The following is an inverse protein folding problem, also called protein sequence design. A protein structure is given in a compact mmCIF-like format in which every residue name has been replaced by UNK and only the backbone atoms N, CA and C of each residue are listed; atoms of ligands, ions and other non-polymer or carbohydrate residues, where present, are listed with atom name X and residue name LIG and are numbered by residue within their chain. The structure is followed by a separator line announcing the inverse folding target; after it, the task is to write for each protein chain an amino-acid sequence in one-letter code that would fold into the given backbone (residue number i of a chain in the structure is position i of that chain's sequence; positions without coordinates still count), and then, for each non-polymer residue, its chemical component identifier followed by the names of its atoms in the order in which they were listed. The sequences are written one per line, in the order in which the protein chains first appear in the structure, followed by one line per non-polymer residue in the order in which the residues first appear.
data_IF_069755968089
#
_entry.id   IF_069755968089
#
_cell.length_a   1.000
_cell.length_b   1.000
_cell.length_c   1.000
_cell.angle_alpha   90.00
_cell.angle_beta   90.00
_cell.angle_gamma   90.00
#
_symmetry.space_group_name_H-M   'P 1'
#
loop_
_entity.id
_entity.type
_entity.pdbx_description
1 polymer ?
#
# COMPACT_ATOMS: atom_id res chain seq x y z
N UNK A 1 2.79 -7.86 25.16
CA UNK A 1 3.89 -7.91 24.49
C UNK A 1 4.60 -6.08 24.61
N UNK A 2 5.78 -6.09 25.27
CA UNK A 2 6.49 -5.18 25.89
C UNK A 2 6.50 -4.52 24.29
N UNK A 3 6.87 -3.08 23.77
CA UNK A 3 7.05 -2.11 22.79
C UNK A 3 8.28 -2.71 22.42
N UNK A 4 8.75 -3.43 21.68
CA UNK A 4 9.73 -3.65 20.70
C UNK A 4 10.16 -2.36 19.91
N UNK A 5 10.37 -1.01 20.34
CA UNK A 5 11.92 -0.23 19.61
C UNK A 5 10.53 1.16 19.55
N UNK A 6 11.25 2.20 18.95
CA UNK A 6 10.69 3.25 18.40
C UNK A 6 9.45 3.24 17.11
N UNK A 7 8.51 3.70 17.73
CA UNK A 7 7.03 4.28 16.22
C UNK A 7 7.32 5.30 15.57
N UNK A 8 6.39 5.06 14.41
CA UNK A 8 6.31 6.57 14.14
C UNK A 8 5.43 7.40 14.80
N UNK A 9 4.51 6.89 15.87
CA UNK A 9 3.48 7.68 16.53
C UNK A 9 4.47 8.52 17.80
N UNK A 10 6.05 7.84 18.27
CA UNK A 10 6.32 9.18 19.25
C UNK A 10 7.26 9.74 18.29
N UNK A 11 7.87 9.18 17.13
CA UNK A 11 7.89 10.59 16.55
C UNK A 11 7.14 11.92 16.09
N UNK A 12 6.08 11.78 15.84
CA UNK A 12 4.64 12.76 16.43
C UNK A 12 4.32 13.05 17.67
N UNK A 13 4.51 12.31 18.76
CA UNK A 13 4.22 12.86 20.17
C UNK A 13 5.52 13.74 20.14
N UNK A 14 6.74 13.24 20.04
CA UNK A 14 8.10 14.47 20.63
C UNK A 14 7.88 15.24 19.79
N UNK A 15 7.50 15.64 18.13
CA UNK A 15 8.13 16.43 17.57
C UNK A 15 6.84 17.21 16.58
N UNK A 16 5.51 16.29 16.33
CA UNK A 16 4.29 17.53 15.89
C UNK A 16 3.99 18.10 16.16
N UNK A 17 4.23 18.72 17.44
CA UNK A 17 3.53 20.40 17.50
C UNK A 17 4.44 21.51 17.16
N UNK A 18 5.53 20.96 17.28
CA UNK A 18 6.80 22.07 16.55
C UNK A 18 6.85 22.10 15.21
N UNK A 19 6.40 20.83 14.59
CA UNK A 19 6.34 20.64 13.19
C UNK A 19 4.93 21.21 12.28
N UNK A 20 4.16 21.19 13.29
CA UNK A 20 2.70 21.64 12.99
C UNK A 20 3.08 23.10 12.78
N UNK A 21 3.55 24.08 14.06
CA UNK A 21 4.08 25.35 14.24
C UNK A 21 4.87 25.59 12.97
N UNK A 22 5.44 25.05 12.88
CA UNK A 22 6.86 25.61 11.73
C UNK A 22 6.08 25.87 10.44
N UNK A 23 5.19 24.58 10.08
CA UNK A 23 4.36 24.11 8.76
C UNK A 23 3.33 24.63 8.54
N UNK A 24 2.74 25.40 9.21
CA UNK A 24 1.67 25.52 9.47
C UNK A 24 0.43 26.16 7.74
N UNK A 25 1.30 26.73 7.31
CA UNK A 25 0.72 27.29 6.25
C UNK A 25 0.56 26.50 4.84
N UNK A 26 1.35 25.51 4.73
CA UNK A 26 1.95 24.10 4.01
C UNK A 26 1.08 22.75 4.23
N UNK A 27 0.88 22.60 5.33
CA UNK A 27 0.04 21.30 5.92
C UNK A 27 -1.62 21.57 5.38
N UNK A 28 -1.56 20.25 5.00
CA UNK A 28 -3.32 20.34 4.09
C UNK A 28 -3.94 19.52 5.31
N UNK A 29 -5.18 19.60 5.71
CA UNK A 29 -5.89 19.49 6.43
C UNK A 29 -5.99 17.89 7.02
N UNK A 30 -5.87 16.97 5.22
CA UNK A 30 -5.89 15.50 5.39
C UNK A 30 -4.34 15.36 6.24
N UNK A 31 -3.03 16.00 5.92
CA UNK A 31 -1.98 15.84 6.86
C UNK A 31 -1.94 16.00 8.21
N UNK A 32 -2.77 17.09 8.76
CA UNK A 32 -3.31 17.30 10.30
C UNK A 32 -4.31 16.75 11.01
N UNK A 33 -4.72 15.82 10.17
CA UNK A 33 -6.29 14.69 10.43
C UNK A 33 -4.78 13.24 10.95
N UNK A 34 -3.97 12.96 10.32
CA UNK A 34 -3.38 11.86 9.94
C UNK A 34 -2.11 11.81 11.29
N UNK A 35 -1.86 12.71 11.29
CA UNK A 35 -0.86 13.07 12.36
C UNK A 35 -1.44 13.07 13.71
N UNK A 36 -2.59 13.42 14.11
CA UNK A 36 -3.43 13.80 15.51
C UNK A 36 -4.06 12.32 15.70
N UNK A 37 -4.30 11.20 14.41
CA UNK A 37 -5.25 9.66 14.26
C UNK A 37 -3.76 9.50 14.41
N UNK A 38 -2.05 8.92 14.34
CA UNK A 38 -1.54 8.42 14.44
C UNK A 38 -1.12 8.78 16.51
N UNK A 39 -0.63 10.03 16.27
CA UNK A 39 -0.87 10.53 17.94
C UNK A 39 -1.14 9.71 18.43
N UNK A 40 -2.38 9.55 18.41
CA UNK A 40 -3.60 9.31 19.34
C UNK A 40 -3.65 7.81 19.26
N UNK A 41 -2.99 6.77 18.59
CA UNK A 41 -3.11 5.36 18.29
C UNK A 41 -2.88 4.80 19.50
N UNK A 42 -3.91 3.71 20.07
CA UNK A 42 -3.51 3.41 20.96
C UNK A 42 -2.92 4.13 22.58
N UNK A 43 -3.55 5.09 22.53
CA UNK A 43 -3.46 5.72 24.15
C UNK A 43 -4.92 5.34 24.34
N UNK A 44 -5.16 6.28 25.57
CA UNK A 44 -6.42 6.17 26.60
C UNK A 44 -7.12 7.29 25.52
N UNK A 45 -6.75 8.04 25.42
CA UNK A 45 -7.24 9.11 24.73
C UNK A 45 -8.53 8.62 23.01
N UNK A 46 -8.15 7.48 22.54
CA UNK A 46 -8.64 6.87 21.88
C UNK A 46 -10.40 5.59 22.44
N UNK A 47 -10.26 5.75 23.91
CA UNK A 47 -10.89 4.94 24.83
C UNK A 47 -9.88 3.45 24.92
N UNK A 48 -10.45 2.21 25.34
CA UNK A 48 -10.23 0.99 25.38
C UNK A 48 -10.55 0.14 25.95
N UNK A 49 -10.14 -1.13 26.56
CA UNK A 49 -10.70 -2.00 27.51
C UNK A 49 -9.74 -2.39 28.66
N UNK A 50 -10.31 -3.23 29.98
CA UNK A 50 -9.22 -3.65 30.68
C UNK A 50 -9.64 -5.23 30.65
N UNK A 51 -8.40 -5.97 30.37
CA UNK A 51 -8.67 -7.67 30.38
C UNK A 51 -7.95 -7.95 31.83
N UNK A 52 -8.65 -8.98 32.30
CA UNK A 52 -8.25 -9.36 33.44
C UNK A 52 -7.96 -11.34 33.13
N UNK A 53 -7.05 -12.04 33.68
CA UNK A 53 -7.03 -13.30 33.72
C UNK A 53 -8.22 -13.89 34.18
N UNK A 54 -8.70 -15.34 34.06
CA UNK A 54 -9.92 -15.61 34.92
C UNK A 54 -8.84 -16.55 36.28
N UNK A 55 -8.18 -16.58 35.56
CA UNK A 55 -7.29 -17.95 36.55
C UNK A 55 -6.22 -17.06 37.95
N UNK A 56 -5.30 -16.00 37.41
CA UNK A 56 -4.49 -15.46 37.86
C UNK A 56 -4.40 -13.91 38.17
N UNK A 57 -5.53 -13.81 37.65
CA UNK A 57 -5.93 -12.00 37.74
C UNK A 57 -4.91 -11.33 37.56
N UNK A 58 -3.98 -11.37 36.49
CA UNK A 58 -3.08 -10.64 35.63
C UNK A 58 -3.92 -9.87 34.94
N UNK A 59 -4.30 -8.12 35.16
CA UNK A 59 -4.32 -7.47 34.35
C UNK A 59 -3.90 -6.71 32.83
N UNK A 60 -4.26 -6.47 32.21
CA UNK A 60 -4.01 -5.97 31.01
C UNK A 60 -4.52 -4.32 30.60
N UNK A 61 -4.08 -3.61 29.95
CA UNK A 61 -4.72 -2.74 29.34
C UNK A 61 -4.79 -2.44 27.93
N UNK A 62 -5.99 -2.84 26.79
CA UNK A 62 -6.04 -2.36 25.40
C UNK A 62 -6.79 -1.33 25.22
N UNK A 63 -5.64 -0.77 24.59
CA UNK A 63 -6.21 1.01 24.16
C UNK A 63 -6.94 0.90 22.09
N UNK A 64 -7.89 1.49 22.35
CA UNK A 64 -8.15 1.30 20.79
C UNK A 64 -7.21 2.13 19.46
N UNK A 65 -7.59 1.46 18.69
CA UNK A 65 -6.79 1.89 17.61
C UNK A 65 -6.99 2.74 16.66
N UNK A 66 -6.85 4.12 16.35
CA UNK A 66 -6.77 4.96 14.98
C UNK A 66 -7.52 4.55 13.68
N UNK A 67 -7.56 3.35 13.39
CA UNK A 67 -7.74 2.84 12.01
C UNK A 67 -7.19 3.64 10.97
N UNK A 68 -6.63 4.52 11.11
CA UNK A 68 -6.30 4.91 9.82
C UNK A 68 -5.31 4.80 9.15
N UNK A 69 -5.04 4.52 7.43
CA UNK A 69 -4.58 3.68 6.46
C UNK A 69 -2.71 4.27 6.78
N UNK A 70 -2.72 5.40 6.80
CA UNK A 70 -1.31 5.79 6.85
C UNK A 70 -0.56 5.38 8.24
N UNK A 71 -1.49 4.91 9.20
CA UNK A 71 -0.91 4.34 10.73
C UNK A 71 0.31 2.75 10.47
N UNK A 72 1.29 2.45 10.61
CA UNK A 72 1.90 1.93 10.67
C UNK A 72 1.74 0.59 11.19
N UNK A 73 0.41 1.11 12.44
CA UNK A 73 0.24 -0.02 13.71
C UNK A 73 -1.05 -0.51 13.18
N UNK A 74 -1.66 -0.04 12.34
CA UNK A 74 -3.35 -0.40 12.37
C UNK A 74 -3.68 -1.20 11.56
N UNK A 75 -2.51 -1.37 10.42
CA UNK A 75 -3.03 -2.27 8.82
C UNK A 75 -2.76 -3.17 9.11
N UNK A 76 -2.11 -4.08 10.08
CA UNK A 76 -2.01 -5.76 9.83
C UNK A 76 -3.24 -6.62 9.82
N UNK A 77 -4.03 -6.10 10.30
CA UNK A 77 -5.54 -7.25 9.96
C UNK A 77 -6.34 -6.96 9.48
N UNK A 78 -6.23 -5.58 8.35
CA UNK A 78 -6.60 -5.12 7.31
C UNK A 78 -6.40 -6.01 6.36
N UNK A 79 -5.30 -5.87 6.26
CA UNK A 79 -4.08 -6.66 5.53
C UNK A 79 -4.30 -8.49 5.21
N UNK A 80 -4.66 -8.77 6.63
CA UNK A 80 -4.76 -10.31 6.65
C UNK A 80 -6.16 -10.82 5.54
N UNK A 81 -6.85 -9.72 6.65
CA UNK A 81 -8.66 -10.19 5.92
C UNK A 81 -8.36 -9.78 3.96
N UNK A 82 -7.81 -8.55 3.85
CA UNK A 82 -7.28 -8.36 2.12
C UNK A 82 -6.78 -9.78 1.81
N UNK A 83 -6.15 -9.64 2.25
CA UNK A 83 -4.99 -11.21 1.79
C UNK A 83 -6.38 -12.53 1.59
N UNK A 84 -6.48 -12.66 2.43
CA UNK A 84 -7.67 -14.15 2.39
C UNK A 84 -8.52 -13.92 1.31
N UNK A 85 -9.32 -12.62 0.78
CA UNK A 85 -9.98 -12.19 0.16
C UNK A 85 -9.45 -12.53 -1.35
N UNK A 86 -8.48 -12.59 -1.21
CA UNK A 86 -7.69 -12.37 -2.82
C UNK A 86 -7.10 -14.17 -2.65
N UNK A 87 -6.90 -15.03 -1.77
CA UNK A 87 -6.40 -16.11 -1.91
C UNK A 87 -7.65 -16.95 -2.74
N UNK A 88 -8.85 -16.69 -2.21
CA UNK A 88 -9.97 -17.29 -3.03
C UNK A 88 -10.20 -16.70 -4.55
N UNK A 89 -9.51 -16.36 -4.76
CA UNK A 89 -9.64 -15.61 -6.22
C UNK A 89 -8.55 -16.09 -6.92
N UNK A 90 -7.32 -16.65 -6.70
CA UNK A 90 -6.60 -16.95 -7.39
C UNK A 90 -6.86 -18.07 -8.59
N UNK A 91 -5.94 -18.22 -9.61
CA UNK A 91 -6.59 -19.12 -10.77
C UNK A 91 -5.05 -20.23 -10.41
N UNK A 92 -4.99 -21.69 -11.26
CA UNK A 92 -4.09 -22.44 -11.34
C UNK A 92 -3.31 -22.46 -12.69
N UNK A 93 -2.75 -21.02 -11.95
CA UNK A 93 -1.82 -20.36 -12.99
C UNK A 93 -0.48 -19.76 -12.67
N UNK A 94 0.31 -19.18 -13.18
CA UNK A 94 1.36 -18.34 -12.89
C UNK A 94 0.96 -16.92 -12.50
N UNK A 95 1.71 -16.25 -11.99
CA UNK A 95 1.48 -14.83 -11.15
C UNK A 95 2.72 -13.86 -12.02
N UNK A 96 2.35 -12.77 -12.54
CA UNK A 96 3.42 -11.91 -12.79
C UNK A 96 3.32 -10.96 -11.91
N UNK A 97 4.76 -10.04 -11.35
CA UNK A 97 4.87 -8.75 -10.75
C UNK A 97 5.31 -7.74 -12.16
N UNK A 98 4.82 -7.18 -12.18
CA UNK A 98 4.87 -5.81 -13.32
C UNK A 98 4.85 -4.96 -12.54
N UNK A 99 6.29 -3.69 -12.39
CA UNK A 99 6.29 -2.60 -12.04
C UNK A 99 6.43 -1.79 -12.99
N UNK A 100 5.91 -0.11 -12.54
CA UNK A 100 5.58 0.85 -13.60
C UNK A 100 5.97 1.77 -13.15
N UNK A 101 7.00 2.37 -13.02
CA UNK A 101 7.81 3.52 -12.62
C UNK A 101 7.74 4.89 -13.11
N UNK A 102 7.04 6.01 -12.10
CA UNK A 102 7.13 7.47 -12.97
C UNK A 102 9.03 7.54 -13.07
N UNK A 103 9.55 8.34 -13.97
CA UNK A 103 10.53 9.89 -13.84
C UNK A 103 10.80 10.49 -12.92
N UNK A 104 11.61 10.58 -12.23
CA UNK A 104 11.81 12.01 -11.44
C UNK A 104 11.24 13.20 -11.22
N UNK A 105 10.96 13.58 -13.07
CA UNK A 105 10.74 14.75 -13.44
C UNK A 105 8.96 15.05 -13.60
N UNK A 106 8.27 13.68 -13.74
CA UNK A 106 7.25 13.53 -13.74
C UNK A 106 6.78 13.61 -12.20
N UNK A 107 7.43 12.66 -11.33
CA UNK A 107 7.19 12.83 -9.64
C UNK A 107 7.61 13.95 -9.30
N UNK A 108 7.82 15.17 -9.71
CA UNK A 108 8.06 16.51 -9.13
C UNK A 108 6.58 17.01 -9.84
N UNK A 109 5.88 16.62 -10.58
CA UNK A 109 4.91 17.33 -11.31
C UNK A 109 3.38 16.19 -10.46
N UNK A 110 3.80 15.28 -10.01
CA UNK A 110 2.78 14.38 -9.30
C UNK A 110 2.80 14.96 -7.82
N UNK A 111 4.17 15.72 -7.33
CA UNK A 111 3.23 16.01 -6.11
C UNK A 111 2.56 17.60 -6.10
N UNK A 112 2.69 18.43 -7.04
CA UNK A 112 1.79 19.10 -7.13
C UNK A 112 -0.07 18.99 -7.52
N UNK A 113 0.15 17.81 -7.97
CA UNK A 113 -1.12 17.66 -8.97
C UNK A 113 -1.39 15.49 -8.65
N UNK A 114 -1.23 15.48 -7.12
CA UNK A 114 -1.41 14.21 -6.75
C UNK A 114 -2.35 13.29 -7.21
N UNK A 115 -3.56 13.52 -7.23
CA UNK A 115 -4.64 12.91 -6.95
C UNK A 115 -4.82 12.45 -8.79
N UNK A 116 -4.58 13.62 -9.67
CA UNK A 116 -4.82 13.98 -11.07
C UNK A 116 -3.85 12.59 -11.53
N UNK A 117 -2.06 13.09 -11.44
CA UNK A 117 -1.27 11.94 -12.29
C UNK A 117 -1.47 11.04 -11.76
N UNK A 118 -1.62 10.18 -9.99
CA UNK A 118 -1.87 9.17 -9.89
C UNK A 118 -2.75 8.42 -10.67
N UNK A 119 -3.78 8.70 -11.18
CA UNK A 119 -5.01 8.56 -11.73
C UNK A 119 -4.68 7.99 -13.20
N UNK A 120 -3.87 8.72 -13.98
CA UNK A 120 -3.00 9.12 -15.03
C UNK A 120 -2.17 7.46 -15.38
N UNK A 121 -1.37 7.48 -13.66
CA UNK A 121 -0.37 6.54 -13.93
C UNK A 121 -0.96 5.52 -13.71
N UNK A 122 -2.27 5.03 -13.07
CA UNK A 122 -3.06 3.78 -12.98
C UNK A 122 -4.01 3.95 -14.54
N UNK A 123 -4.35 4.80 -15.13
CA UNK A 123 -4.92 4.64 -16.48
C UNK A 123 -3.72 4.17 -17.48
N UNK A 124 -2.74 4.37 -17.99
CA UNK A 124 -1.74 4.36 -18.92
C UNK A 124 -1.02 3.40 -18.04
N UNK A 125 -0.79 2.49 -17.13
CA UNK A 125 -0.44 1.31 -17.08
C UNK A 125 -1.44 0.16 -17.26
N UNK A 126 -3.00 0.85 -16.75
CA UNK A 126 -4.16 -0.43 -17.07
C UNK A 126 -3.96 -0.80 -18.67
N UNK A 127 -4.22 -0.13 -19.52
CA UNK A 127 -4.25 0.68 -21.03
C UNK A 127 -3.03 -0.01 -21.69
N UNK A 128 -2.22 0.37 -21.42
CA UNK A 128 -0.60 -0.27 -21.55
C UNK A 128 -0.75 -2.40 -21.27
N UNK A 129 -0.78 -2.50 -20.22
CA UNK A 129 -1.04 -4.18 -19.94
C UNK A 129 -2.37 -4.80 -21.22
N UNK A 130 -3.42 -4.09 -21.20
CA UNK A 130 -4.37 -4.90 -21.99
C UNK A 130 -3.88 -4.39 -23.32
N UNK A 131 -3.86 -3.59 -23.71
CA UNK A 131 -3.27 -3.28 -24.97
C UNK A 131 -2.37 -4.52 -25.68
N UNK A 132 -1.16 -4.27 -24.64
CA UNK A 132 -0.03 -5.22 -25.32
C UNK A 132 -0.52 -6.94 -25.29
N UNK A 133 -0.99 -6.86 -24.00
CA UNK A 133 -2.09 -8.42 -23.84
C UNK A 133 -3.01 -8.74 -24.48
N UNK A 134 -3.51 -8.61 -25.43
CA UNK A 134 -4.60 -8.23 -26.56
C UNK A 134 -4.13 -8.74 -27.89
N UNK A 135 -2.89 -8.22 -27.80
CA UNK A 135 -2.01 -8.61 -29.47
C UNK A 135 -1.54 -9.83 -29.68
N UNK A 136 -2.61 -10.15 -30.44
CA UNK A 136 -1.94 -12.13 -30.94
C UNK A 136 -0.65 -12.02 -31.29
N UNK A 137 -0.02 -11.79 -31.53
CA UNK A 137 1.45 -11.35 -31.76
C UNK A 137 2.31 -11.18 -30.81
N UNK A 138 1.89 -11.05 -29.54
CA UNK A 138 2.28 -11.21 -28.10
C UNK A 138 1.53 -12.19 -26.96
N UNK A 139 0.45 -12.11 -26.82
CA UNK A 139 -0.16 -13.43 -26.16
C UNK A 139 -1.68 -13.34 -26.62
N UNK A 140 -2.79 -12.96 -26.95
CA UNK A 140 -3.55 -12.29 -27.59
C UNK A 140 -5.13 -12.57 -26.73
N UNK A 141 -4.73 -12.51 -25.45
CA UNK A 141 -5.84 -12.36 -24.59
C UNK A 141 -6.27 -11.73 -23.27
N UNK A 142 -7.67 -11.27 -23.07
CA UNK A 142 -7.74 -10.39 -22.17
C UNK A 142 -7.28 -10.58 -20.83
N UNK A 143 -6.26 -9.99 -20.34
CA UNK A 143 -5.68 -10.68 -18.88
C UNK A 143 -6.54 -10.12 -17.42
N UNK A 144 -6.29 -10.51 -16.42
CA UNK A 144 -6.75 -9.96 -15.20
C UNK A 144 -5.76 -9.51 -14.20
N UNK A 145 -5.98 -8.84 -13.86
CA UNK A 145 -4.76 -8.09 -12.65
C UNK A 145 -5.52 -7.01 -11.72
N UNK A 146 -4.75 -6.58 -10.73
CA UNK A 146 -4.78 -5.41 -9.88
C UNK A 146 -3.28 -4.69 -9.75
N UNK A 147 -3.63 -3.53 -9.28
CA UNK A 147 -2.73 -2.96 -8.98
C UNK A 147 -2.57 -1.83 -8.10
N UNK A 148 -1.56 -1.78 -7.29
CA UNK A 148 -1.29 -0.94 -6.21
C UNK A 148 -0.63 0.08 -5.91
N UNK A 149 -0.76 1.21 -5.87
CA UNK A 149 -0.07 2.36 -5.99
C UNK A 149 1.15 2.45 -4.76
N UNK A 150 2.18 2.64 -5.00
CA UNK A 150 2.98 3.10 -3.85
C UNK A 150 3.60 4.54 -4.38
N UNK A 151 3.91 5.56 -3.58
CA UNK A 151 4.71 6.74 -3.46
C UNK A 151 5.81 7.10 -3.00
N UNK A 152 6.34 6.21 -2.47
CA UNK A 152 7.87 6.03 -1.98
C UNK A 152 9.12 4.89 -1.82
N UNK A 153 9.97 5.53 -1.98
CA UNK A 153 11.50 4.63 -1.99
C UNK A 153 11.73 3.75 -0.40
N UNK A 154 12.55 3.28 -0.60
CA UNK A 154 13.31 2.37 0.48
C UNK A 154 13.73 3.84 1.32
N UNK A 155 14.08 4.84 1.38
CA UNK A 155 14.24 6.26 1.96
C UNK A 155 13.67 7.07 2.33
N UNK A 156 12.36 6.84 1.62
CA UNK A 156 10.83 7.83 2.20
C UNK A 156 10.70 8.87 1.30
N UNK A 157 11.58 8.64 -0.09
CA UNK A 157 11.54 9.69 -0.57
C UNK A 157 10.58 9.69 -1.43
N UNK A 158 9.96 10.97 -2.36
CA UNK A 158 9.00 10.47 -3.21
C UNK A 158 9.38 9.47 -4.55
N UNK A 159 8.66 8.55 -4.64
CA UNK A 159 8.66 7.66 -5.78
C UNK A 159 7.90 6.82 -6.13
N UNK A 160 6.23 7.75 -7.31
CA UNK A 160 5.45 7.22 -7.48
C UNK A 160 5.54 6.07 -8.63
N UNK A 161 4.98 4.27 -8.07
CA UNK A 161 5.12 3.48 -8.70
C UNK A 161 3.95 2.53 -8.61
N UNK A 162 3.37 2.19 -9.41
CA UNK A 162 2.54 0.85 -9.29
C UNK A 162 3.36 -0.62 -9.61
N UNK A 163 2.50 -1.33 -7.94
CA UNK A 163 2.95 -3.07 -8.31
C UNK A 163 1.65 -3.70 -8.81
N UNK A 164 1.63 -3.96 -10.08
CA UNK A 164 0.88 -4.81 -10.53
C UNK A 164 1.17 -6.61 -10.49
N UNK A 165 -0.01 -7.38 -9.99
CA UNK A 165 0.26 -9.03 -9.97
C UNK A 165 -1.36 -9.14 -11.36
N UNK A 166 -0.75 -9.96 -12.02
CA UNK A 166 -1.03 -10.57 -13.52
C UNK A 166 -1.14 -11.62 -13.84
N UNK A 167 -2.36 -12.26 -14.02
CA UNK A 167 -2.48 -13.89 -14.12
C UNK A 167 -1.36 -13.90 -15.66
N UNK A 168 -0.63 -15.35 -15.51
CA UNK A 168 -0.41 -15.63 -16.46
C UNK A 168 -1.29 -16.25 -17.72
N UNK A 169 -1.95 -15.40 -18.41
CA UNK A 169 -2.68 -15.80 -19.04
C UNK A 169 -3.91 -15.11 -18.91
N UNK A 170 -5.22 -15.30 -19.55
CA UNK A 170 -6.43 -14.55 -20.25
C UNK A 170 -7.58 -15.22 -20.79
N UNK A 171 -8.24 -14.63 -21.06
CA UNK A 171 -9.31 -15.69 -22.03
C UNK A 171 -9.15 -15.14 -23.77
N UNK A 172 -9.65 -15.85 -24.14
CA UNK A 172 -9.57 -15.82 -25.66
C UNK A 172 -10.64 -14.36 -25.92
N UNK A 173 -10.45 -13.77 -27.65
CA UNK A 173 -11.39 -12.87 -27.91
C UNK A 173 -12.68 -12.96 -27.58
N UNK A 174 -12.93 -14.44 -27.84
CA UNK A 174 -14.16 -14.88 -28.00
C UNK A 174 -14.35 -15.53 -26.68
N UNK A 175 -13.49 -15.57 -25.41
CA UNK A 175 -14.23 -16.07 -24.25
C UNK A 175 -13.78 -17.29 -24.10
N UNK A 176 -13.79 -18.41 -25.29
CA UNK A 176 -13.98 -19.56 -24.76
C UNK A 176 -12.80 -20.39 -24.18
N UNK A 177 -11.50 -19.89 -24.62
CA UNK A 177 -10.55 -20.76 -24.40
C UNK A 177 -9.68 -19.79 -23.40
N UNK A 178 -8.77 -20.66 -22.72
CA UNK A 178 -8.04 -19.99 -21.56
C UNK A 178 -6.69 -19.60 -22.49
N UNK A 179 -5.73 -18.88 -22.60
CA UNK A 179 -4.34 -18.59 -23.51
C UNK A 179 -3.56 -18.19 -21.97
N UNK A 180 -2.71 -19.25 -21.99
CA UNK A 180 -1.85 -19.50 -21.19
C UNK A 180 -0.39 -18.66 -21.94
N UNK A 181 0.24 -17.66 -20.66
CA UNK A 181 1.98 -17.22 -21.13
C UNK A 181 2.64 -18.25 -21.01
N UNK A 182 3.75 -17.59 -22.05
CA UNK A 182 4.87 -18.90 -22.05
C UNK A 182 5.97 -18.94 -20.83
N UNK A 183 6.04 -20.14 -20.16
CA UNK A 183 7.05 -20.32 -19.18
C UNK A 183 7.56 -19.42 -18.41
N UNK A 184 7.91 -18.60 -17.22
CA UNK A 184 9.00 -17.89 -17.13
C UNK A 184 9.02 -16.34 -17.83
N UNK A 185 7.81 -16.09 -18.88
CA UNK A 185 7.63 -14.83 -19.80
C UNK A 185 6.22 -14.35 -19.77
N UNK A 186 5.74 -13.40 -19.30
CA UNK A 186 4.64 -12.45 -19.34
C UNK A 186 5.25 -11.78 -20.55
N UNK A 187 5.25 -10.54 -20.85
CA UNK A 187 5.26 -9.65 -21.99
C UNK A 187 6.68 -9.07 -21.81
N UNK A 188 7.13 -8.55 -23.55
CA UNK A 188 8.13 -7.73 -23.75
C UNK A 188 7.91 -6.57 -22.98
N UNK A 189 9.16 -6.07 -22.13
CA UNK A 189 9.23 -5.08 -21.20
C UNK A 189 9.60 -3.66 -21.89
N UNK A 190 10.34 -4.15 -23.01
CA UNK A 190 10.61 -2.93 -23.92
C UNK A 190 9.24 -2.24 -24.61
N UNK A 191 8.65 -3.11 -24.96
CA UNK A 191 7.39 -2.80 -25.70
C UNK A 191 6.19 -2.29 -24.65
N UNK A 192 6.06 -2.87 -23.30
CA UNK A 192 5.53 -2.24 -22.05
C UNK A 192 5.62 -0.65 -22.26
N UNK A 193 6.95 -0.64 -21.88
CA UNK A 193 7.69 0.98 -21.42
C UNK A 193 7.40 1.63 -22.11
N UNK A 194 7.47 1.49 -24.16
CA UNK A 194 7.17 2.77 -24.74
C UNK A 194 6.01 2.95 -24.61
N UNK A 195 5.30 1.85 -24.72
CA UNK A 195 3.39 2.06 -24.75
C UNK A 195 3.41 2.83 -23.63
N UNK A 196 3.88 2.65 -22.36
CA UNK A 196 3.79 3.21 -21.23
C UNK A 196 3.64 4.62 -21.12
N UNK A 197 5.26 4.46 -21.73
CA UNK A 197 5.50 6.05 -21.76
C UNK A 197 4.48 7.08 -22.58
N UNK A 198 4.54 6.50 -23.71
CA UNK A 198 3.51 7.29 -24.90
C UNK A 198 1.95 7.92 -24.29
N UNK A 199 1.37 6.29 -23.72
CA UNK A 199 0.13 6.94 -23.41
C UNK A 199 0.09 7.89 -22.19
N UNK A 200 0.95 7.33 -20.60
CA UNK A 200 1.05 8.44 -20.34
C UNK A 200 1.45 9.68 -20.58
N UNK A 201 2.22 10.25 -21.64
CA UNK A 201 2.60 11.67 -21.66
C UNK A 201 1.40 12.16 -22.26
N UNK A 202 0.95 11.47 -23.38
CA UNK A 202 -0.49 11.95 -24.10
C UNK A 202 -1.77 12.66 -23.36
N UNK A 203 -2.00 11.57 -21.71
CA UNK A 203 -2.99 11.93 -20.67
C UNK A 203 -2.61 12.76 -20.32
N UNK A 204 -1.54 12.94 -19.83
CA UNK A 204 -0.73 14.28 -19.33
C UNK A 204 -0.75 15.84 -19.94
N UNK A 205 -0.66 15.37 -21.49
CA UNK A 205 -0.42 16.74 -21.73
C UNK A 205 -1.96 17.02 -22.50
N UNK A 206 -2.67 16.26 -22.67
CA UNK A 206 -4.45 16.35 -22.35
C UNK A 206 -4.77 16.81 -21.15
N UNK A 207 -4.66 16.39 -20.02
CA UNK A 207 -4.79 17.20 -18.78
C UNK A 207 -4.40 18.44 -18.48
N UNK A 208 -2.97 18.97 -19.05
CA UNK A 208 -2.54 20.49 -19.33
C UNK A 208 -3.53 21.06 -20.13
N UNK A 209 -3.65 20.70 -21.44
CA UNK A 209 -4.91 21.24 -21.98
C UNK A 209 -5.73 21.61 -21.53
N UNK A 210 -6.15 20.84 -20.68
CA UNK A 210 -7.79 20.90 -20.41
C UNK A 210 -7.48 21.93 -18.99
N UNK A 211 -6.27 22.40 -18.57
CA UNK A 211 -6.71 23.18 -17.32
C UNK A 211 -6.46 23.04 -16.00
N UNK A 212 -6.28 21.18 -15.85
CA UNK A 212 -6.50 20.71 -15.14
C UNK A 212 -4.93 20.51 -14.17
N UNK A 213 -4.16 20.74 -14.71
CA UNK A 213 -2.63 20.85 -13.73
C UNK A 213 -2.63 22.33 -12.92
N UNK A 214 -2.03 22.08 -11.90
CA UNK A 214 -1.40 23.12 -11.31
C UNK A 214 0.06 23.42 -11.11
N UNK A 215 0.77 24.24 -11.26
CA UNK A 215 1.82 24.39 -11.09
C UNK A 215 2.37 25.67 -10.02
N UNK A 216 3.50 25.90 -9.02
CA UNK A 216 3.62 26.40 -8.05
C UNK A 216 5.18 26.43 -7.76
N UNK A 217 6.03 27.50 -7.53
CA UNK A 217 7.33 27.50 -7.12
C UNK A 217 8.10 27.35 -7.88
N UNK A 218 9.25 26.45 -7.58
CA UNK A 218 10.20 25.58 -8.87
C UNK A 218 9.41 25.53 -9.98
N UNK A 219 8.33 25.03 -10.09
CA UNK A 219 7.51 24.46 -11.77
C UNK A 219 6.62 25.15 -11.97
N UNK A 220 6.51 26.52 -11.79
CA UNK A 220 5.50 28.00 -11.70
C UNK A 220 5.80 28.38 -13.18
N UNK A 221 6.85 27.86 -14.23
CA UNK A 221 7.10 28.07 -15.36
C UNK A 221 6.01 27.24 -16.41
N UNK A 222 6.20 26.11 -15.88
CA UNK A 222 5.07 24.99 -16.29
C UNK A 222 3.85 25.16 -16.51
N UNK A 223 3.53 25.95 -15.95
CA UNK A 223 2.15 26.56 -16.28
C UNK A 223 1.80 27.54 -18.13
N UNK A 224 3.16 27.60 -18.34
CA UNK A 224 3.09 28.08 -19.93
C UNK A 224 3.05 27.25 -20.63
N UNK A 225 2.06 26.40 -21.44
CA UNK A 225 2.22 25.28 -22.51
C UNK A 225 3.38 25.24 -23.21
N UNK A 226 4.08 26.13 -23.69
CA UNK A 226 5.99 25.83 -24.51
C UNK A 226 6.79 25.46 -23.43
N UNK A 227 6.73 26.43 -22.17
CA UNK A 227 7.58 25.64 -21.40
C UNK A 227 7.12 23.99 -21.27
N UNK A 228 5.88 23.89 -20.65
CA UNK A 228 5.67 22.58 -20.36
C UNK A 228 6.01 21.31 -21.17
N UNK A 229 5.82 21.75 -22.58
CA UNK A 229 6.15 20.91 -23.84
C UNK A 229 7.50 20.79 -23.94
N UNK A 230 8.78 21.91 -23.56
CA UNK A 230 10.08 21.65 -23.50
C UNK A 230 10.21 20.77 -22.30
N UNK A 231 9.67 20.56 -21.01
CA UNK A 231 10.04 20.09 -20.05
C UNK A 231 9.51 18.41 -20.32
N UNK A 232 8.89 17.87 -21.21
CA UNK A 232 8.69 16.72 -21.44
C UNK A 232 9.41 16.23 -22.77
N UNK A 233 9.59 17.05 -23.09
CA UNK A 233 10.57 16.46 -24.57
C UNK A 233 11.72 15.80 -24.33
N UNK A 234 12.70 15.81 -23.08
CA UNK A 234 13.65 14.62 -22.63
C UNK A 234 12.73 13.51 -22.99
N UNK A 235 11.44 13.32 -22.06
CA UNK A 235 10.84 12.33 -21.59
C UNK A 235 10.40 11.62 -22.50
N UNK A 236 10.27 11.94 -23.67
CA UNK A 236 9.74 11.28 -25.11
C UNK A 236 10.70 10.26 -25.37
N UNK A 237 11.80 10.75 -25.14
CA UNK A 237 13.20 10.05 -25.53
C UNK A 237 13.67 8.86 -24.24
N UNK A 238 13.16 9.51 -23.41
CA UNK A 238 14.02 8.84 -22.15
C UNK A 238 13.69 7.38 -22.07
N UNK A 239 14.46 6.19 -21.31
CA UNK A 239 14.05 5.26 -21.01
C UNK A 239 13.47 4.65 -20.11
N UNK A 240 11.75 4.68 -19.72
CA UNK A 240 11.06 4.73 -18.85
C UNK A 240 10.86 3.28 -17.78
N UNK A 241 10.83 3.12 -16.78
CA UNK A 241 11.38 1.77 -15.79
C UNK A 241 10.29 0.83 -16.19
N UNK A 242 10.23 0.50 -16.81
CA UNK A 242 9.18 -0.84 -16.38
C UNK A 242 10.07 -2.08 -16.09
N UNK A 243 9.40 -2.88 -15.42
CA UNK A 243 10.20 -4.62 -15.13
C UNK A 243 8.90 -5.63 -14.70
N UNK A 244 8.92 -6.69 -15.07
CA UNK A 244 8.68 -7.84 -14.82
C UNK A 244 9.56 -8.74 -14.36
N UNK A 245 8.71 -9.24 -13.29
CA UNK A 245 9.40 -10.68 -12.51
C UNK A 245 8.98 -12.07 -13.13
N UNK A 246 9.95 -12.94 -13.15
CA UNK A 246 9.84 -14.08 -13.35
C UNK A 246 8.71 -14.44 -12.33
N UNK A 247 7.27 -15.79 -12.72
CA UNK A 247 6.37 -15.55 -12.06
C UNK A 247 6.84 -16.04 -10.42
N UNK A 248 6.13 -16.25 -9.75
CA UNK A 248 5.95 -16.43 -8.06
C UNK A 248 5.97 -18.14 -8.26
N UNK A 249 6.67 -18.45 -7.18
CA UNK A 249 6.99 -19.94 -7.58
C UNK A 249 5.53 -20.61 -6.66
N UNK A 250 4.33 -19.97 -7.09
CA UNK A 250 2.97 -20.80 -6.83
C UNK A 250 2.35 -19.52 -6.02
N UNK A 251 0.61 -20.01 -6.48
CA UNK A 251 -0.28 -19.37 -5.67
C UNK A 251 0.06 -18.53 -3.77
N UNK A 252 0.76 -19.36 -3.36
CA UNK A 252 1.01 -19.06 -1.49
C UNK A 252 1.85 -17.50 -2.01
N UNK A 253 2.96 -17.48 -2.72
CA UNK A 253 3.95 -16.80 -2.60
C UNK A 253 3.13 -15.41 -3.45
N UNK A 254 2.60 -15.81 -4.29
CA UNK A 254 1.66 -13.96 -4.45
C UNK A 254 0.73 -13.68 -3.36
N UNK A 255 0.54 -14.30 -2.29
CA UNK A 255 -0.18 -14.28 -1.43
C UNK A 255 1.03 -13.04 -0.73
N UNK A 256 2.30 -13.73 -0.20
CA UNK A 256 3.35 -13.33 0.67
C UNK A 256 3.52 -12.11 -0.11
N UNK A 257 3.85 -12.17 -1.39
CA UNK A 257 4.05 -10.83 -2.19
C UNK A 257 3.30 -9.58 -1.59
N UNK A 258 1.82 -10.16 -1.93
CA UNK A 258 1.02 -8.98 -2.19
C UNK A 258 0.55 -8.42 -1.10
N UNK A 259 0.88 -9.17 0.11
CA UNK A 259 0.32 -8.86 1.37
C UNK A 259 1.23 -7.55 2.18
N UNK A 260 2.79 -8.04 1.39
CA UNK A 260 3.95 -7.33 1.75
C UNK A 260 3.53 -5.92 1.32
N UNK A 261 2.75 -5.41 -0.05
CA UNK A 261 2.78 -4.17 -0.92
C UNK A 261 1.39 -3.44 -0.28
N UNK A 262 0.26 -4.29 -0.53
CA UNK A 262 -1.36 -3.59 -0.55
C UNK A 262 -1.49 -2.97 0.85
N UNK A 263 -1.01 -2.85 2.15
CA UNK A 263 -0.99 -2.17 3.24
C UNK A 263 -0.19 -1.80 4.08
N UNK A 264 1.26 -1.55 3.22
CA UNK A 264 2.66 -0.84 3.64
C UNK A 264 2.24 0.79 3.55
N UNK A 265 2.77 0.90 4.65
CA UNK A 265 2.69 2.67 5.07
C UNK A 265 3.81 3.11 4.31
N UNK A 266 4.46 3.88 3.99
CA UNK A 266 5.85 5.00 4.24
C UNK A 266 6.68 4.02 5.04
N UNK A 267 6.86 3.40 5.88
CA UNK A 267 7.67 2.88 6.55
C UNK A 267 7.44 2.02 7.62
N UNK A 268 7.55 0.97 8.04
CA UNK A 268 7.36 0.65 9.02
C UNK A 268 8.04 0.27 10.33
N UNK A 269 7.07 0.51 11.21
CA UNK A 269 8.16 0.37 12.81
C UNK A 269 9.48 -0.12 12.80
N UNK A 270 9.42 -1.46 12.60
CA UNK A 270 10.94 -2.27 12.79
C UNK A 270 11.74 -1.54 12.00
N UNK A 271 11.38 -0.37 11.25
CA UNK A 271 12.80 -0.02 10.69
C UNK A 271 13.40 1.05 11.30
N UNK A 272 12.10 1.77 12.13
CA UNK A 272 13.22 2.50 12.79
C UNK A 272 14.16 2.37 14.13
N UNK A 273 14.92 3.40 14.51
CA UNK A 273 16.15 2.31 15.57
C UNK A 273 16.35 2.68 16.17
N UNK A 274 16.17 4.44 16.09
CA UNK A 274 16.17 5.48 17.55
C UNK A 274 15.60 6.95 17.54
N UNK A 275 14.86 7.74 18.08
CA UNK A 275 14.88 8.82 18.21
C UNK A 275 15.50 9.56 19.32
N UNK A 276 16.57 10.29 19.01
CA UNK A 276 17.39 10.93 19.92
C UNK A 276 17.98 12.22 19.50
N UNK A 277 17.92 13.00 20.50
CA UNK A 277 18.54 14.44 19.99
C UNK A 277 17.87 15.03 18.96
N UNK A 278 16.63 15.11 18.48
CA UNK A 278 15.85 15.84 17.76
C UNK A 278 16.30 15.04 15.76
N UNK A 279 16.48 13.89 16.28
CA UNK A 279 16.78 13.45 14.91
C UNK A 279 16.43 11.81 14.96
N UNK A 280 16.20 11.71 13.76
CA UNK A 280 15.10 9.93 13.76
C UNK A 280 16.41 9.21 13.19
N UNK A 281 16.59 7.62 13.47
CA UNK A 281 17.68 6.55 12.69
C UNK A 281 16.69 5.83 12.31
N UNK A 282 16.42 5.26 11.33
CA UNK A 282 15.91 4.27 10.32
C UNK A 282 17.26 2.95 9.18
N UNK A 283 16.71 2.48 9.22
CA UNK A 283 17.19 1.16 8.68
C UNK A 283 16.65 1.37 7.23
N UNK A 284 17.62 1.42 5.56
CA UNK A 284 16.90 0.93 4.82
C UNK A 284 17.94 0.31 3.34
N UNK A 285 17.13 -0.17 2.54
CA UNK A 285 18.33 -1.14 1.74
C UNK A 285 19.10 -0.06 0.71
N UNK A 286 20.12 -0.46 0.25
CA UNK A 286 21.11 0.33 -0.55
C UNK A 286 21.00 -0.78 -1.76
N UNK A 287 20.28 -0.16 -2.80
CA UNK A 287 20.07 -1.07 -3.92
C UNK A 287 21.22 -0.76 -4.68
N UNK A 288 22.29 0.18 -4.63
CA UNK A 288 23.50 0.61 -5.87
C UNK A 288 24.30 0.01 -5.01
N UNK A 289 24.65 -0.49 -3.88
CA UNK A 289 25.76 -1.33 -3.10
C UNK A 289 25.02 -3.18 -2.26
N UNK A 290 24.29 -3.65 -3.83
CA UNK A 290 24.24 -4.67 -3.64
C UNK A 290 23.37 -5.29 -2.17
N UNK A 291 22.27 -4.50 -2.39
CA UNK A 291 21.16 -4.86 -1.67
C UNK A 291 21.43 -4.74 0.66
N UNK A 292 22.80 -4.26 0.64
CA UNK A 292 23.06 -4.24 1.58
C UNK A 292 22.10 -3.08 3.08
N UNK A 293 21.68 -3.56 4.20
CA UNK A 293 21.36 -3.16 4.75
C UNK A 293 21.94 -2.04 6.20
N UNK A 294 21.90 -0.63 5.29
CA UNK A 294 22.38 0.35 6.41
C UNK A 294 21.46 1.34 7.45
N UNK A 295 22.04 2.25 7.67
CA UNK A 295 21.33 3.11 8.80
C UNK A 295 21.44 4.72 8.30
N UNK A 296 20.10 5.32 7.95
CA UNK A 296 20.09 6.57 7.80
C UNK A 296 19.90 7.50 8.87
N UNK A 297 20.17 8.67 9.72
CA UNK A 297 19.95 9.79 10.08
C UNK A 297 19.31 11.07 9.62
N UNK A 298 18.55 11.48 9.97
CA UNK A 298 17.93 12.54 9.42
C UNK A 298 17.41 13.11 10.20
N UNK A 299 16.92 14.66 10.52
CA UNK A 299 16.34 15.27 11.19
C UNK A 299 14.80 15.09 11.49
N UNK A 300 13.91 15.14 12.54
CA UNK A 300 13.04 15.18 12.98
C UNK A 300 11.92 15.56 11.85
N UNK A 301 12.29 16.09 11.97
CA UNK A 301 11.57 17.77 10.83
C UNK A 301 11.11 16.94 9.35
N UNK A 302 12.71 16.31 8.59
CA UNK A 302 13.07 15.78 7.30
C UNK A 302 12.20 14.88 7.77
N UNK A 303 12.56 14.09 8.67
CA UNK A 303 11.58 12.60 8.60
C UNK A 303 9.87 12.72 8.73
N UNK A 304 9.16 13.53 9.14
CA UNK A 304 8.17 13.96 9.49
C UNK A 304 7.03 14.46 8.06
N UNK A 305 8.37 15.65 7.07
CA UNK A 305 7.64 16.20 5.95
C UNK A 305 7.81 14.32 5.04
N UNK A 306 9.19 13.71 5.02
CA UNK A 306 9.34 12.55 4.12
C UNK A 306 7.56 11.52 4.49
N UNK A 307 7.52 11.30 5.35
CA UNK A 307 6.34 10.39 5.96
C UNK A 307 4.98 10.96 5.73
N UNK A 308 4.77 12.33 5.12
CA UNK A 308 3.67 12.94 5.10
C UNK A 308 3.54 13.33 3.64
N UNK A 309 4.50 12.86 2.85
CA UNK A 309 4.83 12.80 1.21
C UNK A 309 3.74 12.23 0.98
N UNK A 310 3.83 10.97 1.41
CA UNK A 310 3.03 9.43 1.04
C UNK A 310 0.98 9.83 1.57
N UNK A 311 0.96 10.82 2.64
CA UNK A 311 -0.63 10.97 2.72
C UNK A 311 -1.22 11.11 1.45
N UNK A 312 -1.99 10.45 0.89
CA UNK A 312 -2.69 10.17 -0.28
C UNK A 312 -3.84 11.30 -0.12
N UNK A 313 -4.74 12.01 -1.41
CA UNK A 313 -5.72 12.27 -1.51
C UNK A 313 -7.01 11.78 -0.68
N UNK A 314 -7.51 12.41 0.05
CA UNK A 314 -9.00 12.18 0.30
C UNK A 314 -9.64 11.13 -0.72
N UNK A 315 -10.37 9.87 -0.19
CA UNK A 315 -11.16 8.74 -1.48
C UNK A 315 -10.36 8.29 -2.11
N UNK A 316 -9.21 8.73 -2.43
CA UNK A 316 -8.26 8.05 -3.19
C UNK A 316 -8.13 6.34 -3.27
N UNK A 317 -8.93 5.68 -4.09
CA UNK A 317 -8.44 4.01 -4.20
C UNK A 317 -7.27 3.78 -4.54
N UNK A 318 -6.59 3.00 -3.64
CA UNK A 318 -4.61 2.73 -3.87
C UNK A 318 -4.41 1.69 -4.35
N UNK A 319 -5.27 0.70 -4.49
CA UNK A 319 -6.05 -0.54 -5.12
C UNK A 319 -7.34 -0.53 -6.25
N UNK A 320 -6.39 -1.19 -7.53
CA UNK A 320 -7.41 -1.15 -8.70
C UNK A 320 -7.51 -2.42 -9.21
N UNK A 321 -8.30 -3.08 -9.49
CA UNK A 321 -8.85 -4.23 -10.54
C UNK A 321 -8.92 -3.57 -11.92
N UNK A 322 -8.61 -5.16 -12.88
CA UNK A 322 -8.74 -4.85 -14.42
C UNK A 322 -8.99 -5.71 -14.80
N UNK A 323 -9.68 -6.02 -16.02
CA UNK A 323 -9.72 -6.35 -17.28
C UNK A 323 -10.29 -8.09 -16.17
N UNK A 324 -10.31 -9.40 -16.48
CA UNK A 324 -11.20 -10.20 -15.71
C UNK A 324 -11.33 -10.57 -14.21
N UNK A 325 -10.62 -9.70 -13.50
CA UNK A 325 -10.82 -8.88 -12.23
C UNK A 325 -11.55 -7.74 -11.91
N UNK A 326 -12.04 -7.16 -12.92
CA UNK A 326 -12.59 -6.03 -13.24
C UNK A 326 -14.10 -6.22 -12.16
N UNK A 327 -14.21 -5.04 -10.91
CA UNK A 327 -15.23 -5.93 -9.65
C UNK A 327 -16.41 -5.98 -10.59
N UNK A 328 -16.99 -5.28 -11.44
CA UNK A 328 -18.47 -5.30 -11.92
C UNK A 328 -18.61 -6.87 -12.71
N UNK A 329 -17.59 -7.21 -12.98
CA UNK A 329 -17.76 -8.66 -13.86
C UNK A 329 -16.75 -9.74 -12.90
N UNK A 330 -15.94 -9.37 -11.93
CA UNK A 330 -15.23 -10.46 -11.46
C UNK A 330 -15.43 -11.46 -10.96
N UNK A 331 -16.63 -11.64 -10.25
CA UNK A 331 -17.25 -13.48 -9.67
C UNK A 331 -17.69 -13.98 -11.09
N UNK A 332 -18.13 -13.57 -12.02
CA UNK A 332 -18.62 -14.56 -13.66
C UNK A 332 -17.18 -14.90 -13.94
N UNK A 333 -16.49 -13.60 -14.46
CA UNK A 333 -14.91 -14.21 -14.96
C UNK A 333 -14.11 -14.86 -14.55
N UNK A 334 -14.21 -14.51 -13.32
CA UNK A 334 -13.24 -15.51 -12.40
C UNK A 334 -13.79 -17.43 -12.20
N UNK A 335 -15.42 -17.22 -12.43
CA UNK A 335 -15.68 -18.59 -12.44
C UNK A 335 -15.61 -19.25 -13.51
N UNK A 336 -15.92 -18.73 -14.91
CA UNK A 336 -15.38 -19.37 -16.43
C UNK A 336 -13.93 -19.42 -16.57
N UNK A 337 -12.91 -18.40 -15.90
CA UNK A 337 -12.08 -18.85 -16.26
C UNK A 337 -11.80 -20.04 -15.42
N UNK A 338 -11.92 -20.67 -13.99
CA UNK A 338 -11.81 -21.75 -13.21
C UNK A 338 -12.27 -22.85 -14.04
N UNK A 339 -13.51 -22.96 -14.65
CA UNK A 339 -14.26 -23.69 -15.82
C UNK A 339 -13.18 -24.10 -16.59
N UNK A 340 -12.75 -22.97 -17.52
CA UNK A 340 -12.10 -23.35 -18.67
C UNK A 340 -10.54 -23.59 -18.08
N UNK A 341 -9.81 -23.66 -17.18
CA UNK A 341 -8.67 -24.30 -16.23
C UNK A 341 -9.12 -25.43 -15.64
N UNK A 342 -10.21 -26.41 -16.20
CA UNK A 342 -10.60 -27.60 -15.18
C UNK A 342 -10.48 -27.50 -13.79
N UNK A 343 -10.32 -26.13 -13.14
CA UNK A 343 -10.11 -25.96 -11.67
C UNK A 343 -11.83 -26.53 -10.96
N UNK A 344 -11.78 -26.89 -9.87
CA UNK A 344 -12.94 -27.33 -8.96
C UNK A 344 -14.16 -25.63 -8.66
N UNK A 345 -15.10 -25.91 -8.36
CA UNK A 345 -15.82 -24.48 -7.97
C UNK A 345 -15.03 -24.29 -6.77
N UNK A 346 -14.88 -23.34 -6.45
CA UNK A 346 -14.13 -22.91 -5.17
C UNK A 346 -16.03 -23.04 -3.66
N UNK A 347 -15.25 -24.23 -3.23
CA UNK A 347 -16.71 -24.07 -1.75
C UNK A 347 -17.06 -22.22 -1.22
N UNK A 348 -18.02 -22.08 -1.22
CA UNK A 348 -18.81 -20.84 -0.70
C UNK A 348 -17.53 -20.96 0.62
N UNK A 349 -17.00 -19.59 1.07
CA UNK A 349 -16.16 -20.03 2.22
C UNK A 349 -17.50 -19.82 3.77
N UNK A 350 -17.73 -20.76 4.45
CA UNK A 350 -18.47 -20.47 5.72
C UNK A 350 -17.99 -18.73 6.28
N UNK A 351 -16.67 -18.50 5.70
CA UNK A 351 -16.27 -17.18 6.96
C UNK A 351 -16.71 -16.32 6.35
N UNK A 352 -17.69 -16.10 6.40
CA UNK A 352 -18.99 -14.90 6.07
C UNK A 352 -19.19 -14.26 7.56
N UNK A 353 -19.14 -14.93 8.62
CA UNK A 353 -19.62 -14.66 10.31
C UNK A 353 -18.23 -13.39 9.79
N UNK A 354 -18.47 -12.46 10.86
CA UNK A 354 -17.43 -11.52 11.16
C UNK A 354 -16.38 -11.80 12.30
N UNK A 355 -15.54 -13.12 12.06
CA UNK A 355 -14.45 -13.07 12.73
C UNK A 355 -13.95 -12.47 13.68
N UNK A 356 -13.90 -13.03 15.18
CA UNK A 356 -13.27 -11.74 15.90
C UNK A 356 -11.79 -11.19 16.07
N UNK A 357 -11.26 -10.35 15.89
CA UNK A 357 -9.85 -10.22 15.24
C UNK A 357 -8.89 -10.66 16.38
N UNK A 358 -9.33 -11.33 17.16
CA UNK A 358 -8.55 -12.02 18.45
C UNK A 358 -8.39 -13.25 17.55
N UNK A 359 -9.50 -14.17 16.69
CA UNK A 359 -9.73 -15.05 16.46
C UNK A 359 -8.87 -15.38 14.81
N UNK A 360 -8.99 -14.10 14.40
CA UNK A 360 -7.57 -13.78 13.12
C UNK A 360 -6.60 -14.03 13.71
N UNK A 361 -6.27 -13.18 15.13
CA UNK A 361 -4.82 -12.89 14.82
C UNK A 361 -4.26 -14.73 15.61
N UNK A 362 -5.18 -15.53 16.09
CA UNK A 362 -4.27 -16.45 16.51
C UNK A 362 -4.36 -17.87 15.15
N UNK A 363 -5.37 -17.52 14.05
CA UNK A 363 -5.28 -18.20 12.76
C UNK A 363 -3.69 -17.67 12.03
N UNK A 364 -3.46 -16.36 12.49
CA UNK A 364 -2.07 -15.74 11.45
C UNK A 364 -0.93 -16.21 11.96
N UNK A 365 -1.24 -16.16 13.33
CA UNK A 365 0.40 -16.04 14.39
C UNK A 365 0.62 -17.30 15.37
N UNK A 366 -0.33 -18.23 15.08
CA UNK A 366 -0.33 -19.46 15.89
C UNK A 366 -0.38 -18.95 17.71
N UNK A 367 -0.80 -18.04 17.91
CA UNK A 367 -0.86 -17.54 19.43
C UNK A 367 -2.54 -16.71 19.51
N UNK A 368 -2.53 -17.06 20.79
CA UNK A 368 -4.03 -16.66 20.56
C UNK A 368 -3.83 -15.46 21.68
N UNK A 369 -4.61 -14.34 21.28
CA UNK A 369 -4.68 -13.21 21.93
C UNK A 369 -5.73 -13.03 23.90
N UNK A 370 -6.47 -14.59 23.19
CA UNK A 370 -7.05 -14.74 25.06
C UNK A 370 -6.34 -15.50 25.48
N UNK A 371 -5.25 -15.97 25.50
CA UNK A 371 -4.42 -16.62 26.36
C UNK A 371 -3.52 -15.74 27.09
N UNK A 372 -3.81 -15.70 28.24
CA UNK A 372 -2.89 -14.83 29.55
C UNK A 372 -1.23 -15.23 29.26
N UNK A 373 -0.99 -13.73 28.91
CA UNK A 373 0.39 -13.82 29.17
C UNK A 373 1.62 -13.67 30.39
N UNK A 374 0.79 -13.89 31.67
CA UNK A 374 1.34 -14.40 32.84
C UNK A 374 1.55 -15.82 33.38
N UNK A 375 0.64 -16.30 32.99
CA UNK A 375 0.26 -17.79 33.56
C UNK A 375 -0.29 -18.79 32.76
N UNK A 376 -0.02 -18.26 31.38
CA UNK A 376 -0.51 -19.05 30.02
C UNK A 376 -1.45 -20.54 29.85
N UNK A 377 -2.24 -20.41 31.39
CA UNK A 377 -3.12 -21.58 31.41
C UNK A 377 -4.85 -20.80 31.66
N UNK A 378 -4.78 -19.31 32.24
CA UNK A 378 -6.23 -18.97 32.00
C UNK A 378 -6.36 -17.78 30.56
N UNK A 379 -7.46 -17.63 30.45
CA UNK A 379 -8.42 -16.51 29.46
C UNK A 379 -7.81 -15.10 29.93
N UNK A 380 -7.97 -14.54 29.35
CA UNK A 380 -7.98 -12.58 29.52
C UNK A 380 -9.62 -12.40 29.07
N UNK A 381 -10.57 -12.09 29.75
CA UNK A 381 -11.54 -11.51 29.77
C UNK A 381 -11.63 -9.83 30.18
N UNK A 382 -12.82 -9.56 29.15
CA UNK A 382 -12.71 -8.29 29.26
C UNK A 382 -13.24 -7.84 30.50
N UNK A 383 -13.22 -6.84 31.33
CA UNK A 383 -13.45 -7.12 32.32
C UNK A 383 -14.11 -5.29 32.56
N UNK A 384 -13.76 -4.18 32.00
CA UNK A 384 -14.03 -3.14 31.99
C UNK A 384 -13.92 -2.32 30.68
N UNK A 385 -14.57 -1.22 30.20
CA UNK A 385 -14.65 -0.76 29.01
C UNK A 385 -14.76 1.05 29.44
N UNK A 386 -13.94 1.93 28.51
CA UNK A 386 -13.65 3.06 28.56
C UNK A 386 -13.96 3.85 27.31
N UNK A 387 -14.37 4.93 27.31
CA UNK A 387 -14.67 5.63 25.90
C UNK A 387 -13.52 6.62 25.82
N UNK A 388 -13.63 7.32 24.77
CA UNK A 388 -12.74 8.36 24.56
C UNK A 388 -12.91 9.70 25.49
N UNK A 389 -12.47 9.78 26.45
CA UNK A 389 -12.82 11.44 26.85
C UNK A 389 -12.34 10.65 28.84
N UNK A 390 -12.68 9.55 28.89
CA UNK A 390 -13.12 8.78 30.16
C UNK A 390 -11.33 8.11 30.60
N UNK A 391 -10.51 9.36 31.26
CA UNK A 391 -8.99 8.51 31.17
C UNK A 391 -9.48 7.16 31.51
N UNK A 392 -8.03 6.03 31.65
CA UNK A 392 -8.56 4.71 32.56
C UNK A 392 -8.44 5.21 33.62
N UNK A 393 -9.40 4.21 35.00
CA UNK A 393 -9.82 4.79 36.42
C UNK A 393 -8.05 4.81 36.83
N UNK A 394 -8.55 5.75 37.80
CA UNK A 394 -7.42 6.81 38.59
C UNK A 394 -6.38 6.13 39.53
N UNK A 395 -6.64 4.76 39.28
CA UNK A 395 -5.51 4.00 40.32
C UNK A 395 -4.86 3.17 39.17
N UNK A 396 -4.25 3.61 37.88
CA UNK A 396 -3.51 2.92 37.02
C UNK A 396 -2.45 4.23 36.63
N UNK A 397 -1.02 3.85 37.27
CA UNK A 397 -0.04 4.91 36.79
C UNK A 397 0.20 4.17 35.63
N UNK A 398 0.35 5.16 34.44
CA UNK A 398 0.72 5.00 33.06
C UNK A 398 2.22 5.58 32.84
N UNK A 399 2.67 5.82 33.95
CA UNK A 399 4.49 6.14 33.47
C UNK A 399 4.97 5.53 33.14
#
# INVERSE_FOLDING_TARGET
MARSGPEVADILRCYGEAYRAQHDTSLSTAQRRIMTAIELCRTAALGGHVEACDQCGHRRIAFNSCRDRHCPRCQSLARAQWLEDRRAELLDTQYFHVVFTLPGDIAAIAYQNKALVYSLLFRATAETLRTIAADPKHLGAEIGFFAVLHTWGQNVLHHPHLHCVVAGGGLSADGQRWITCKPGFFLPVRVLSRLFRRLFLEHLEKAFDAGQLKFFSGLQDLSERGAFLRYLAPLRKAEWVVYAKPPFAGPGQVLDYVGRYTHRVAISNNRLVAIEDGTVRFRWKDYRHGNQQKVMTVAADEFIRRFLLHVLPEGFHRIRYYGFLGNRYRVEKLAHCRALLGMPVPKPSESRSAKDYRDRYEDLTGHSLRQCPACHHGQMITVEIFDAGTGPPPYWDTS
#
